data_IF_745007533729
#
_entry.id   IF_745007533729
#
_cell.length_a   1.000
_cell.length_b   1.000
_cell.length_c   1.000
_cell.angle_alpha   90.00
_cell.angle_beta   90.00
_cell.angle_gamma   90.00
#
_symmetry.space_group_name_H-M   'P 1'
#
loop_
_entity.id
_entity.type
_entity.pdbx_description
1 polymer ?
#
# COMPACT_ATOMS: atom_id res chain seq x y z
N UNK A 1 2.09 -25.25 -11.28
CA UNK A 1 3.77 -24.94 -11.13
C UNK A 1 3.68 -25.12 -9.55
N UNK A 2 3.22 -23.57 -8.90
CA UNK A 2 3.21 -23.56 -7.51
C UNK A 2 2.47 -24.76 -6.70
N UNK A 3 1.49 -24.79 -6.35
CA UNK A 3 0.06 -25.77 -6.47
C UNK A 3 0.97 -27.16 -5.97
N UNK A 4 1.64 -27.22 -7.02
CA UNK A 4 1.98 -29.12 -7.35
C UNK A 4 2.83 -29.16 -6.41
N UNK A 5 3.63 -28.03 -6.33
CA UNK A 5 4.61 -28.37 -5.13
C UNK A 5 4.74 -28.44 -3.58
N UNK A 6 3.27 -27.86 -3.77
CA UNK A 6 3.33 -27.47 -2.35
C UNK A 6 2.36 -28.91 -1.91
N UNK A 7 1.75 -29.59 -3.06
CA UNK A 7 1.10 -30.81 -3.11
C UNK A 7 2.28 -32.08 -2.32
N UNK A 8 2.79 -31.76 -3.76
CA UNK A 8 4.17 -33.20 -3.12
C UNK A 8 4.94 -32.54 -2.22
N UNK A 9 5.51 -31.14 -1.86
CA UNK A 9 6.08 -31.53 -0.09
C UNK A 9 4.77 -31.65 1.17
N UNK A 10 3.95 -32.03 1.22
CA UNK A 10 2.55 -32.41 2.11
C UNK A 10 2.82 -34.50 1.79
N UNK A 11 3.48 -34.80 0.74
CA UNK A 11 2.92 -36.24 0.63
C UNK A 11 4.96 -36.80 0.33
N UNK A 12 5.56 -36.02 0.13
CA UNK A 12 6.96 -36.46 -0.05
C UNK A 12 7.58 -36.93 1.49
N UNK A 13 8.24 -38.35 1.54
CA UNK A 13 8.97 -39.25 2.72
C UNK A 13 9.65 -38.51 3.24
N UNK A 14 10.87 -37.43 2.67
CA UNK A 14 11.90 -36.51 3.32
C UNK A 14 11.72 -35.53 3.94
N UNK A 15 10.26 -34.85 3.19
CA UNK A 15 9.72 -33.35 3.59
C UNK A 15 8.77 -33.32 4.80
N UNK A 16 7.62 -33.92 4.53
CA UNK A 16 6.39 -34.30 5.05
C UNK A 16 6.34 -34.70 6.59
N UNK A 17 7.36 -35.28 7.09
CA UNK A 17 7.35 -36.00 8.35
C UNK A 17 8.21 -34.58 9.39
N UNK A 18 8.77 -33.75 8.72
CA UNK A 18 9.46 -32.21 9.63
C UNK A 18 8.55 -31.42 9.68
N UNK A 19 6.94 -31.61 8.92
CA UNK A 19 6.07 -30.70 9.02
C UNK A 19 5.33 -30.69 10.38
N UNK A 20 5.53 -29.62 11.28
CA UNK A 20 4.50 -29.66 12.39
C UNK A 20 3.01 -29.36 12.38
N UNK A 21 2.86 -27.97 11.60
CA UNK A 21 2.10 -27.35 11.30
C UNK A 21 1.89 -26.95 9.77
N UNK A 22 0.32 -27.18 9.19
CA UNK A 22 0.14 -26.47 8.21
C UNK A 22 -0.84 -25.55 8.06
N UNK A 23 -1.09 -24.41 7.58
CA UNK A 23 -2.05 -23.37 8.13
C UNK A 23 -2.40 -22.77 6.81
N UNK A 24 -3.81 -22.68 5.93
CA UNK A 24 -4.21 -21.66 4.38
C UNK A 24 -4.30 -20.82 5.11
N UNK A 25 -4.34 -19.76 4.66
CA UNK A 25 -5.08 -18.07 4.96
C UNK A 25 -5.68 -18.22 4.09
N UNK A 26 -6.96 -17.98 3.88
CA UNK A 26 -8.09 -17.51 3.00
C UNK A 26 -7.61 -16.32 1.98
N UNK A 27 -7.75 -16.52 0.56
CA UNK A 27 -8.15 -15.14 -0.25
C UNK A 27 -8.96 -14.20 0.21
N UNK A 28 -8.32 -12.95 0.38
CA UNK A 28 -9.64 -11.86 0.83
C UNK A 28 -9.28 -10.83 -0.73
N UNK A 29 -11.08 -11.01 -1.09
CA UNK A 29 -11.12 -10.11 -2.18
C UNK A 29 -10.46 -8.35 -2.06
N UNK A 30 -10.24 -7.50 -2.56
CA UNK A 30 -9.68 -5.72 -2.41
C UNK A 30 -11.34 -5.53 -1.87
N UNK A 31 -11.32 -4.75 -1.33
CA UNK A 31 -12.10 -4.32 -0.86
C UNK A 31 -11.97 -2.71 -1.51
N UNK A 32 -12.01 -1.84 -2.43
CA UNK A 32 -11.80 -0.48 -3.08
C UNK A 32 -13.07 0.67 -3.00
N UNK A 33 -13.00 1.96 -3.39
CA UNK A 33 -13.85 2.96 -3.34
C UNK A 33 -13.36 3.83 -4.19
N UNK A 34 -13.98 4.64 -5.25
CA UNK A 34 -13.68 5.91 -6.39
C UNK A 34 -12.52 6.84 -5.46
N UNK A 35 -11.80 7.13 -6.50
CA UNK A 35 -11.11 8.28 -6.19
C UNK A 35 -11.70 9.28 -6.08
N UNK A 36 -11.20 10.27 -4.13
CA UNK A 36 -12.38 10.91 -3.92
C UNK A 36 -12.37 12.14 -4.87
N UNK A 37 -13.42 12.92 -5.23
CA UNK A 37 -13.80 14.40 -6.08
C UNK A 37 -12.49 15.35 -5.94
N UNK A 38 -12.36 15.44 -4.28
CA UNK A 38 -11.69 16.72 -3.85
C UNK A 38 -10.02 16.14 -4.00
N UNK A 39 -9.87 14.82 -4.68
CA UNK A 39 -8.42 14.67 -5.09
C UNK A 39 -8.02 15.68 -6.37
N UNK A 40 -6.60 16.62 -6.28
CA UNK A 40 -6.22 17.61 -7.10
C UNK A 40 -6.55 16.86 -8.40
N UNK A 41 -7.07 17.57 -9.60
CA UNK A 41 -6.68 16.83 -10.94
C UNK A 41 -5.73 16.32 -11.64
N UNK A 42 -4.68 16.86 -11.18
CA UNK A 42 -3.44 16.20 -11.42
C UNK A 42 -2.87 15.11 -10.94
N UNK A 43 -3.22 14.59 -9.93
CA UNK A 43 -3.23 13.93 -9.39
C UNK A 43 -3.89 12.28 -10.06
N UNK A 44 -5.00 12.56 -10.09
CA UNK A 44 -5.97 11.55 -10.56
C UNK A 44 -5.48 11.36 -11.73
N UNK A 45 -4.60 12.34 -12.56
CA UNK A 45 -4.30 11.89 -14.09
C UNK A 45 -2.70 10.73 -13.35
N UNK A 46 -1.97 11.78 -13.00
CA UNK A 46 -0.71 10.84 -12.36
C UNK A 46 -1.01 9.45 -11.55
N UNK A 47 -2.16 9.27 -10.99
CA UNK A 47 -2.86 7.95 -10.48
C UNK A 47 -3.25 7.27 -11.85
N UNK A 48 -4.11 7.24 -12.76
CA UNK A 48 -4.28 6.99 -14.10
C UNK A 48 -3.26 6.07 -14.69
N UNK A 49 -2.22 7.22 -14.93
CA UNK A 49 -1.23 6.98 -15.91
C UNK A 49 -0.35 5.52 -15.27
N UNK A 50 -0.68 5.58 -13.56
CA UNK A 50 0.01 4.56 -13.02
C UNK A 50 -0.75 3.42 -13.33
N UNK A 51 -2.21 3.40 -13.93
CA UNK A 51 -3.31 2.28 -13.76
C UNK A 51 -3.99 1.66 -12.46
N UNK A 52 -4.18 3.02 -11.69
CA UNK A 52 -4.77 3.00 -10.20
C UNK A 52 -5.65 3.98 -10.44
N UNK A 53 -7.45 3.27 -11.00
CA UNK A 53 -8.20 3.75 -11.21
C UNK A 53 -9.62 3.80 -9.78
N UNK A 54 -9.03 3.36 -8.87
CA UNK A 54 -9.48 3.05 -7.50
C UNK A 54 -8.45 2.54 -6.60
N UNK A 55 -9.24 3.21 -5.27
CA UNK A 55 -8.59 3.38 -3.79
C UNK A 55 -8.86 1.84 -2.97
N UNK A 56 -8.04 1.60 -2.38
CA UNK A 56 -8.26 0.65 -1.19
C UNK A 56 -9.28 1.47 -0.28
N UNK A 57 -9.48 0.71 0.68
CA UNK A 57 -10.54 1.40 1.77
C UNK A 57 -9.56 1.50 2.88
N UNK A 58 -8.73 1.24 3.06
CA UNK A 58 -7.51 2.09 3.98
C UNK A 58 -6.50 3.23 3.37
N UNK A 59 -6.82 3.31 1.65
CA UNK A 59 -6.05 4.28 1.48
C UNK A 59 -7.41 5.37 0.95
N UNK A 60 -8.48 5.32 1.08
CA UNK A 60 -9.29 6.41 1.53
C UNK A 60 -9.87 6.60 2.49
N UNK A 61 -9.81 5.72 3.47
CA UNK A 61 -9.64 6.28 4.84
C UNK A 61 -9.11 7.19 5.34
N UNK A 62 -7.60 6.75 5.17
CA UNK A 62 -6.18 7.87 5.14
C UNK A 62 -6.40 9.08 4.39
N UNK A 63 -6.77 9.00 3.65
CA UNK A 63 -7.42 10.65 2.93
C UNK A 63 -8.54 11.34 3.38
N UNK A 64 -9.56 10.89 3.94
CA UNK A 64 -10.38 11.09 4.64
C UNK A 64 -9.84 11.93 6.25
N UNK A 65 -8.88 10.70 6.46
CA UNK A 65 -8.92 11.64 8.06
C UNK A 65 -7.85 12.76 7.88
N UNK A 66 -6.58 12.67 6.74
CA UNK A 66 -5.77 13.11 7.01
C UNK A 66 -6.58 15.05 6.02
N UNK A 67 -7.46 15.18 5.53
CA UNK A 67 -8.06 16.11 5.00
C UNK A 67 -8.52 16.76 6.34
N UNK A 68 -9.51 15.88 7.04
CA UNK A 68 -9.81 15.97 8.26
C UNK A 68 -8.22 16.74 9.11
N UNK A 69 -7.28 17.12 8.96
CA UNK A 69 -5.95 17.08 9.79
C UNK A 69 -6.21 16.56 10.70
N UNK A 70 -6.31 15.17 11.01
CA UNK A 70 -6.66 14.29 11.99
C UNK A 70 -5.01 13.19 11.81
N UNK A 71 -4.54 13.30 13.08
CA UNK A 71 -3.28 11.99 13.35
C UNK A 71 -4.02 10.31 12.97
N UNK A 72 -3.26 9.65 12.25
CA UNK A 72 -3.52 8.65 11.51
C UNK A 72 -2.22 7.51 11.96
N UNK A 73 -2.52 6.25 12.14
CA UNK A 73 -1.87 5.10 12.25
C UNK A 73 -2.06 4.00 10.73
N UNK A 74 -1.07 3.58 10.12
CA UNK A 74 -1.38 2.58 9.23
C UNK A 74 -1.08 1.57 9.63
N UNK A 75 -1.85 0.59 10.44
CA UNK A 75 -1.52 -0.64 10.32
C UNK A 75 -1.91 -1.90 9.30
N UNK A 76 -0.90 -1.95 8.41
CA UNK A 76 -1.70 -2.48 6.96
C UNK A 76 -0.20 -3.91 6.60
N UNK A 77 -0.12 -4.56 6.05
CA UNK A 77 0.64 -5.79 5.55
C UNK A 77 1.45 -4.72 4.55
N UNK A 78 2.55 -5.31 4.12
CA UNK A 78 3.49 -5.45 3.22
C UNK A 78 3.10 -5.56 1.98
N UNK A 79 3.13 -4.74 0.62
CA UNK A 79 2.44 -4.43 -0.21
C UNK A 79 1.33 -4.26 -0.48
N UNK A 80 0.25 -3.60 0.48
CA UNK A 80 -0.79 -3.15 0.50
C UNK A 80 -0.95 -2.38 -0.29
N UNK A 81 0.32 -1.36 -0.12
CA UNK A 81 -0.16 0.13 -0.77
C UNK A 81 0.14 1.22 0.03
N UNK A 82 0.39 1.27 1.27
CA UNK A 82 0.34 1.87 2.22
C UNK A 82 1.55 3.46 1.91
N UNK A 83 2.01 2.78 0.88
CA UNK A 83 2.71 4.51 0.09
C UNK A 83 2.16 5.12 -0.42
N UNK A 84 0.86 4.97 -1.15
CA UNK A 84 0.44 5.84 -1.62
C UNK A 84 -0.65 6.72 -0.79
N UNK A 85 -1.16 5.57 0.24
CA UNK A 85 -1.81 6.29 1.37
C UNK A 85 -1.83 6.95 2.45
N UNK A 86 -0.22 7.57 2.66
CA UNK A 86 0.23 8.70 3.43
C UNK A 86 0.91 9.65 2.01
N UNK A 87 1.33 8.93 0.37
CA UNK A 87 1.70 10.14 -0.34
C UNK A 87 0.75 11.17 -0.85
N UNK A 88 -0.57 10.68 -1.13
CA UNK A 88 -1.59 10.94 -1.57
C UNK A 88 -2.35 12.26 -1.43
N UNK A 89 -2.21 12.35 0.69
CA UNK A 89 -2.67 13.49 1.19
C UNK A 89 -1.35 14.62 1.49
N UNK A 90 -0.17 14.13 1.40
CA UNK A 90 1.18 15.20 1.39
C UNK A 90 1.41 15.49 -0.01
N UNK A 91 1.22 15.05 -0.99
CA UNK A 91 1.30 15.42 -2.56
C UNK A 91 -0.06 16.48 -2.73
N UNK A 92 -0.86 16.17 -2.74
CA UNK A 92 -2.36 16.91 -2.59
C UNK A 92 -1.82 18.31 -2.16
N UNK A 93 -1.63 18.30 -0.42
CA UNK A 93 -1.30 19.49 -0.02
C UNK A 93 -0.34 20.24 -0.73
N UNK A 94 0.76 19.21 -1.21
CA UNK A 94 1.92 20.58 -1.63
C UNK A 94 1.34 20.42 -3.30
N UNK A 95 0.56 20.37 -3.54
CA UNK A 95 -0.23 21.00 -4.79
C UNK A 95 -1.01 22.36 -4.91
N UNK A 96 -1.94 22.08 -3.93
CA UNK A 96 -2.74 23.35 -3.07
C UNK A 96 -1.80 24.23 -2.59
N UNK A 97 -0.61 23.95 -2.23
CA UNK A 97 0.06 25.09 -0.96
C UNK A 97 1.61 24.76 -1.90
N UNK A 98 2.02 26.21 -2.63
CA UNK A 98 3.53 25.84 -2.68
C UNK A 98 4.80 25.96 -1.44
N UNK A 99 3.96 26.48 -0.49
CA UNK A 99 4.89 26.71 0.97
C UNK A 99 4.46 25.56 1.50
N UNK A 100 4.02 24.30 1.26
CA UNK A 100 3.78 23.03 2.04
C UNK A 100 4.79 22.88 2.03
N UNK A 101 5.83 21.79 3.10
CA UNK A 101 6.69 20.99 3.38
C UNK A 101 6.41 19.47 3.93
N UNK A 102 6.56 18.47 3.92
CA UNK A 102 6.95 17.39 4.51
C UNK A 102 7.95 16.73 5.01
N UNK A 103 7.79 16.36 5.95
CA UNK A 103 8.90 15.45 6.55
C UNK A 103 8.66 13.85 6.77
N UNK A 104 9.91 12.88 6.07
CA UNK A 104 9.50 11.62 5.77
C UNK A 104 10.56 11.38 6.87
N UNK A 105 10.10 10.46 7.94
CA UNK A 105 11.33 9.42 8.69
C UNK A 105 11.26 7.93 8.36
N UNK A 106 12.20 7.81 7.87
CA UNK A 106 12.31 6.28 7.92
C UNK A 106 13.62 5.25 8.55
N UNK A 107 13.13 4.33 9.44
CA UNK A 107 14.48 3.50 10.01
C UNK A 107 15.67 3.60 9.14
N UNK A 108 15.83 3.54 8.12
CA UNK A 108 17.05 2.99 7.32
C UNK A 108 17.49 4.05 6.22
N UNK A 109 18.37 4.09 5.69
CA UNK A 109 19.11 4.81 4.74
C UNK A 109 18.63 4.05 3.54
N UNK A 110 18.63 2.96 3.37
CA UNK A 110 17.90 2.39 2.28
C UNK A 110 16.69 2.59 1.77
N UNK A 111 15.64 2.47 2.89
CA UNK A 111 14.61 2.28 2.89
C UNK A 111 13.81 3.79 2.60
N UNK A 112 14.49 4.54 2.80
CA UNK A 112 14.78 6.18 2.39
C UNK A 112 14.92 6.52 1.36
N UNK A 113 15.99 5.67 0.67
CA UNK A 113 16.38 5.92 -0.79
C UNK A 113 15.40 5.13 -1.67
N UNK A 114 14.51 4.39 -1.31
CA UNK A 114 13.48 3.71 -2.19
C UNK A 114 12.49 4.12 -2.38
N UNK A 115 12.14 4.92 -0.99
CA UNK A 115 11.31 5.51 -1.22
C UNK A 115 11.29 7.25 -1.89
N UNK A 116 12.98 7.53 -1.32
CA UNK A 116 12.84 8.87 -2.76
C UNK A 116 12.32 8.86 -4.05
N UNK A 117 13.21 7.84 -4.60
CA UNK A 117 12.87 7.14 -6.12
C UNK A 117 11.77 6.77 -6.63
N UNK A 118 10.64 6.45 -5.98
CA UNK A 118 9.47 6.27 -6.12
C UNK A 118 8.65 7.56 -6.14
N UNK A 119 9.02 8.77 -5.57
CA UNK A 119 8.55 10.02 -5.88
C UNK A 119 9.09 11.01 -6.47
N UNK A 120 10.15 10.40 -7.36
CA UNK A 120 10.74 11.31 -8.62
C UNK A 120 10.65 10.60 -9.63
#
# INVERSE_FOLDING_TARGET
MLSTLLDFWKQDEETAPGLFAWQTTPARPAQTHPIPDDVPAALQEALSTRGISLLYSHQQSAWIHARARRNLILATGTASGKTLAYNLPILAKMIEDPLARALYIFPTKALTQDQQSSLE
#
